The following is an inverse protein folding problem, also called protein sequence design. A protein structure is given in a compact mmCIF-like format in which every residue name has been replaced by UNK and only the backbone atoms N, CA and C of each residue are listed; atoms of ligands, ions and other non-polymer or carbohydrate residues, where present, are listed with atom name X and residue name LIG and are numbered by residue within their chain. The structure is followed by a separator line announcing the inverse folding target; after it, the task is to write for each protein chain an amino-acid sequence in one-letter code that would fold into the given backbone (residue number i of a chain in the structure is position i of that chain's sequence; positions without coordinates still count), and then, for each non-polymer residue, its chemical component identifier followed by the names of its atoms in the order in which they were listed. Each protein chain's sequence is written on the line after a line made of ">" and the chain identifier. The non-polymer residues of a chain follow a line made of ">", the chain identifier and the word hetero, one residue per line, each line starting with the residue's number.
data_IF_347981578133
#
_entry.id   IF_347981578133
#
_cell.length_a   1.000
_cell.length_b   1.000
_cell.length_c   1.000
_cell.angle_alpha   90.00
_cell.angle_beta   90.00
_cell.angle_gamma   90.00
#
_symmetry.space_group_name_H-M   'P 1'
#
loop_
_entity.id
_entity.type
_entity.pdbx_description
1 polymer ?
#
# COMPACT_ATOMS: atom_id res chain seq x y z
N UNK A 1 29.60 21.30 67.97
CA UNK A 1 28.54 20.85 67.82
C UNK A 1 27.72 21.10 66.94
N UNK A 2 27.37 22.17 66.72
CA UNK A 2 26.38 22.70 66.18
C UNK A 2 27.05 22.82 64.47
N UNK A 3 28.18 23.24 64.09
CA UNK A 3 28.39 22.88 63.11
C UNK A 3 28.37 21.47 62.19
N UNK A 4 29.07 20.52 62.89
CA UNK A 4 28.62 19.26 62.58
C UNK A 4 27.39 18.74 61.92
N UNK A 5 26.41 19.82 62.99
CA UNK A 5 24.91 19.24 62.65
C UNK A 5 24.68 19.72 61.38
N UNK A 6 25.12 20.91 61.05
CA UNK A 6 24.92 22.09 59.62
C UNK A 6 25.53 21.77 58.39
N UNK A 7 26.33 21.13 58.43
CA UNK A 7 27.16 20.55 57.40
C UNK A 7 26.77 18.64 56.94
N UNK A 8 25.94 18.10 57.97
CA UNK A 8 25.21 16.95 57.80
C UNK A 8 23.97 17.26 57.35
N UNK A 9 22.95 18.35 57.63
CA UNK A 9 21.46 18.80 57.08
C UNK A 9 22.41 19.27 55.04
N UNK A 10 23.21 19.71 55.61
CA UNK A 10 23.53 20.61 53.65
C UNK A 10 23.87 19.18 52.95
N UNK A 11 24.78 18.23 53.18
CA UNK A 11 24.88 16.95 52.67
C UNK A 11 23.65 16.45 52.65
N UNK A 12 22.50 16.22 53.19
CA UNK A 12 21.57 15.27 52.90
C UNK A 12 20.72 16.43 52.14
N UNK A 13 20.57 17.72 52.12
CA UNK A 13 19.85 18.95 51.12
C UNK A 13 20.33 18.63 49.35
N UNK A 14 21.69 18.42 49.47
CA UNK A 14 22.38 18.55 47.97
C UNK A 14 22.25 16.98 47.47
N UNK A 15 22.16 15.68 48.25
CA UNK A 15 21.73 14.47 48.04
C UNK A 15 20.48 14.49 47.49
N UNK A 16 19.54 14.84 48.22
CA UNK A 16 17.90 14.80 47.94
C UNK A 16 17.84 16.16 46.63
N UNK A 17 18.45 17.12 46.26
CA UNK A 17 18.21 18.02 44.80
C UNK A 17 19.06 16.74 44.22
N UNK A 18 20.28 16.44 44.21
CA UNK A 18 21.14 15.84 43.05
C UNK A 18 19.87 14.62 42.75
N UNK A 19 19.85 13.73 43.75
CA UNK A 19 18.69 12.70 43.34
C UNK A 19 17.32 12.64 42.86
N UNK A 20 16.46 13.92 43.14
CA UNK A 20 15.48 14.59 42.38
C UNK A 20 16.09 15.40 40.84
N UNK A 21 17.21 15.86 40.57
CA UNK A 21 17.91 15.92 39.39
C UNK A 21 18.03 14.84 38.47
N UNK A 22 18.15 13.97 38.86
CA UNK A 22 18.30 12.92 38.14
C UNK A 22 17.51 12.02 38.07
N UNK A 23 16.56 11.47 39.24
CA UNK A 23 15.39 10.35 39.02
C UNK A 23 14.02 11.63 38.45
N UNK A 24 14.06 12.99 39.11
CA UNK A 24 12.77 13.10 38.88
C UNK A 24 12.08 14.08 37.36
N UNK A 25 13.55 14.11 36.44
CA UNK A 25 13.48 13.96 34.99
C UNK A 25 13.10 13.04 34.14
N UNK A 26 12.82 11.71 34.88
CA UNK A 26 12.42 10.60 34.19
C UNK A 26 11.14 11.13 34.39
N UNK A 27 10.45 11.21 33.13
CA UNK A 27 8.99 11.40 32.71
C UNK A 27 8.31 9.86 32.60
N UNK A 28 7.30 9.98 33.65
CA UNK A 28 6.59 8.95 33.61
C UNK A 28 6.22 8.01 32.32
N UNK A 29 6.33 7.01 31.96
CA UNK A 29 6.33 6.16 30.43
C UNK A 29 4.71 6.55 29.94
N UNK A 30 4.50 7.39 28.58
CA UNK A 30 3.07 7.49 28.12
C UNK A 30 2.25 6.46 28.78
N UNK A 31 1.19 7.23 28.98
CA UNK A 31 -0.41 5.58 29.21
C UNK A 31 -0.28 5.12 28.13
N UNK A 32 -0.32 6.05 26.50
CA UNK A 32 -0.09 5.17 25.01
C UNK A 32 0.64 4.04 24.95
N UNK A 33 2.16 3.80 26.09
CA UNK A 33 2.60 2.58 25.35
C UNK A 33 2.19 1.88 26.19
N UNK A 34 1.39 1.79 26.95
CA UNK A 34 1.06 0.39 27.39
C UNK A 34 -0.35 -0.02 26.69
N UNK A 35 -0.86 1.31 26.28
CA UNK A 35 -2.13 0.71 25.52
C UNK A 35 -2.26 0.59 24.02
N UNK A 36 -1.42 0.92 23.62
CA UNK A 36 -0.71 0.80 21.94
C UNK A 36 -0.28 -0.78 22.10
N UNK A 37 0.95 -0.93 23.27
CA UNK A 37 1.24 -2.49 23.21
C UNK A 37 0.32 -3.16 23.11
N UNK A 38 -0.91 -2.90 24.56
CA UNK A 38 -2.19 -3.96 24.19
C UNK A 38 -2.99 -3.75 22.98
N UNK A 39 -3.08 -2.49 22.03
CA UNK A 39 -3.61 -3.05 21.49
C UNK A 39 -3.39 -3.71 20.07
N UNK A 40 -1.96 -3.44 20.02
CA UNK A 40 -1.24 -4.44 18.58
C UNK A 40 -0.90 -5.18 19.09
N UNK A 41 -0.90 -6.33 20.42
CA UNK A 41 -1.16 -7.72 20.70
C UNK A 41 -2.86 -7.94 20.71
N UNK A 42 -3.65 -7.13 20.43
CA UNK A 42 -4.90 -7.79 20.15
C UNK A 42 -5.24 -7.65 18.74
N UNK A 43 -4.54 -7.37 17.93
CA UNK A 43 -4.31 -7.29 16.61
C UNK A 43 -3.99 -8.38 16.13
N UNK A 44 -2.45 -8.70 16.10
CA UNK A 44 -1.49 -9.44 15.75
C UNK A 44 -2.46 -10.95 16.48
N UNK A 45 -3.19 -10.98 17.88
CA UNK A 45 -3.78 -12.15 17.33
C UNK A 45 -5.01 -12.28 16.31
N UNK A 46 -5.71 -10.98 16.58
CA UNK A 46 -6.51 -11.15 15.05
C UNK A 46 -6.30 -11.81 14.05
N UNK A 47 -4.79 -10.76 13.67
CA UNK A 47 -4.19 -11.46 12.32
C UNK A 47 -4.03 -12.86 12.34
N UNK A 48 -3.59 -13.56 13.17
CA UNK A 48 -3.31 -14.96 13.78
C UNK A 48 -4.98 -15.51 13.41
N UNK A 49 -5.95 -15.26 13.89
CA UNK A 49 -7.09 -16.37 14.12
C UNK A 49 -7.83 -16.08 12.32
N UNK A 50 -7.54 -14.73 11.48
CA UNK A 50 -7.26 -15.07 10.21
C UNK A 50 -6.86 -15.76 9.53
N UNK A 51 -5.67 -15.85 9.53
CA UNK A 51 -4.49 -16.53 8.98
C UNK A 51 -5.27 -18.22 9.61
N UNK A 52 -5.35 -18.54 10.54
CA UNK A 52 -6.30 -20.46 10.44
C UNK A 52 -7.45 -20.70 9.82
N UNK A 53 -8.40 -19.30 9.56
CA UNK A 53 -9.11 -19.25 8.75
C UNK A 53 -9.24 -19.63 7.28
N UNK A 54 -7.95 -18.60 7.33
CA UNK A 54 -7.63 -18.92 5.68
C UNK A 54 -6.74 -20.49 5.20
N UNK A 55 -6.02 -20.63 6.40
CA UNK A 55 -5.37 -22.21 6.31
C UNK A 55 -6.84 -23.44 6.25
N UNK A 56 -7.74 -23.48 7.06
CA UNK A 56 -8.93 -24.37 7.35
C UNK A 56 -9.62 -23.95 5.33
N UNK A 57 -9.59 -23.07 5.04
CA UNK A 57 -10.13 -22.94 3.38
C UNK A 57 -9.29 -23.10 2.78
N UNK A 58 -8.04 -23.52 2.43
CA UNK A 58 -7.52 -23.96 1.44
C UNK A 58 -7.48 -25.37 1.87
N UNK A 59 -7.62 -25.92 2.92
CA UNK A 59 -7.26 -27.48 3.51
C UNK A 59 -8.76 -27.84 2.96
N UNK A 60 -9.58 -26.75 3.29
CA UNK A 60 -10.95 -27.48 2.49
C UNK A 60 -11.25 -27.51 0.56
N UNK A 61 -10.60 -26.17 0.17
CA UNK A 61 -10.79 -26.15 -1.54
C UNK A 61 -10.14 -27.59 -1.66
N UNK A 62 -8.63 -27.78 -1.02
CA UNK A 62 -7.21 -28.87 -1.45
C UNK A 62 -8.21 -30.29 -1.22
N UNK A 63 -9.28 -30.86 -0.33
CA UNK A 63 -9.55 -31.70 -0.19
C UNK A 63 -11.12 -31.92 -1.42
N UNK A 64 -11.56 -30.76 -1.53
CA UNK A 64 -12.83 -30.89 -2.67
C UNK A 64 -12.32 -31.01 -3.86
N UNK A 65 -11.29 -30.50 -4.12
CA UNK A 65 -10.46 -30.69 -5.63
C UNK A 65 -9.86 -31.55 -5.98
N UNK A 66 -9.19 -32.87 -5.12
CA UNK A 66 -8.73 -33.91 -4.79
C UNK A 66 -9.93 -34.86 -4.84
N UNK A 67 -11.01 -34.64 -4.25
CA UNK A 67 -12.26 -35.59 -4.91
C UNK A 67 -12.71 -35.14 -5.78
N UNK A 68 -12.88 -34.00 -6.65
CA UNK A 68 -13.02 -34.30 -8.11
C UNK A 68 -11.88 -34.73 -8.91
N UNK A 69 -10.84 -35.40 -8.85
CA UNK A 69 -9.71 -35.68 -9.44
C UNK A 69 -10.20 -37.51 -9.10
N UNK A 70 -11.19 -37.85 -8.91
CA UNK A 70 -11.44 -39.43 -9.22
C UNK A 70 -11.97 -39.69 -10.82
N UNK A 71 -11.28 -40.37 -11.94
CA UNK A 71 -11.52 -40.46 -12.90
C UNK A 71 -13.47 -40.99 -13.31
N UNK A 72 -13.93 -39.54 -14.00
CA UNK A 72 -15.39 -39.42 -14.40
C UNK A 72 -14.57 -40.48 -16.03
N UNK A 73 -15.39 -42.20 -16.17
CA UNK A 73 -15.57 -42.82 -17.44
C UNK A 73 -15.80 -42.31 -18.57
N UNK A 74 -14.69 -42.07 -19.87
CA UNK A 74 -14.98 -42.30 -21.00
C UNK A 74 -16.30 -42.61 -21.18
N UNK A 75 -17.05 -41.88 -21.62
CA UNK A 75 -18.03 -41.89 -22.62
C UNK A 75 -18.68 -41.37 -23.13
N UNK A 76 -18.35 -39.92 -23.27
CA UNK A 76 -19.21 -38.50 -23.78
C UNK A 76 -18.56 -37.87 -24.54
N UNK A 77 -18.00 -38.20 -25.21
CA UNK A 77 -16.84 -37.14 -26.30
C UNK A 77 -17.60 -36.85 -27.60
N UNK A 78 -19.00 -37.20 -27.78
CA UNK A 78 -19.22 -37.06 -29.60
C UNK A 78 -20.97 -36.37 -29.41
N UNK A 79 -20.73 -35.19 -30.12
CA UNK A 79 -21.69 -34.42 -29.95
C UNK A 79 -21.85 -33.46 -29.31
N UNK A 80 -21.12 -31.90 -29.17
CA UNK A 80 -21.73 -31.50 -30.22
C UNK A 80 -21.01 -30.19 -30.51
N UNK A 81 -20.68 -30.53 -32.27
CA UNK A 81 -19.78 -29.44 -33.27
C UNK A 81 -21.37 -29.01 -33.84
N UNK A 82 -22.35 -28.35 -33.01
CA UNK A 82 -23.44 -27.08 -33.71
C UNK A 82 -24.14 -26.72 -33.38
N UNK A 83 -23.76 -25.01 -32.66
CA UNK A 83 -24.38 -24.04 -33.35
C UNK A 83 -23.15 -22.89 -33.44
N UNK A 84 -23.08 -22.47 -34.48
CA UNK A 84 -22.32 -20.79 -34.47
C UNK A 84 -23.99 -20.41 -34.87
N UNK A 85 -24.17 -19.24 -34.74
CA UNK A 85 -25.55 -18.28 -35.61
C UNK A 85 -26.63 -17.59 -34.99
N UNK A 86 -26.74 -16.62 -34.07
CA UNK A 86 -27.20 -15.70 -33.43
C UNK A 86 -26.63 -15.20 -32.18
N UNK A 87 -26.07 -13.39 -32.51
CA UNK A 87 -27.03 -12.90 -33.04
C UNK A 87 -26.20 -11.29 -33.21
N UNK A 88 -26.60 -10.54 -34.18
CA UNK A 88 -25.94 -9.59 -34.71
C UNK A 88 -26.40 -7.94 -34.64
N UNK A 89 -26.06 -7.12 -34.29
CA UNK A 89 -26.55 -5.98 -34.40
C UNK A 89 -27.23 -5.10 -33.08
N UNK A 90 -27.67 -4.11 -32.43
CA UNK A 90 -27.05 -2.59 -33.18
C UNK A 90 -26.92 -1.68 -31.78
N UNK A 91 -26.78 -0.20 -32.04
CA UNK A 91 -25.26 0.33 -32.07
C UNK A 91 -24.78 1.15 -31.64
N UNK A 92 -23.43 1.65 -31.74
CA UNK A 92 -22.86 3.14 -31.63
C UNK A 92 -22.84 4.18 -30.90
N UNK A 93 -22.62 5.32 -30.54
CA UNK A 93 -21.31 5.27 -31.00
C UNK A 93 -20.11 5.84 -30.59
N UNK A 94 -18.95 6.51 -30.94
CA UNK A 94 -17.59 6.38 -29.80
C UNK A 94 -17.33 8.24 -30.88
N UNK A 95 -16.23 8.78 -30.84
CA UNK A 95 -14.84 7.94 -30.60
C UNK A 95 -13.70 9.04 -29.55
N UNK A 96 -12.45 8.47 -29.33
CA UNK A 96 -11.51 7.99 -30.19
C UNK A 96 -10.17 7.29 -29.39
N UNK A 97 -9.88 6.44 -30.80
CA UNK A 97 -9.25 5.28 -30.82
C UNK A 97 -8.11 5.55 -31.55
N UNK A 98 -6.84 6.21 -30.71
CA UNK A 98 -5.18 5.50 -31.14
C UNK A 98 -5.14 4.07 -30.46
N UNK A 99 -4.86 3.18 -31.49
CA UNK A 99 -4.09 2.17 -31.38
C UNK A 99 -3.04 2.01 -31.09
N UNK A 100 -2.46 1.20 -29.76
CA UNK A 100 -1.02 0.57 -30.10
C UNK A 100 -1.44 -0.74 -28.92
N UNK A 101 -1.38 -1.62 -29.76
CA UNK A 101 -1.79 -2.81 -29.36
C UNK A 101 -0.32 -3.66 -29.36
N UNK A 102 0.77 -3.51 -28.35
CA UNK A 102 1.76 -4.01 -28.42
C UNK A 102 2.47 -4.18 -26.94
N UNK A 103 2.00 -5.74 -26.52
CA UNK A 103 2.50 -6.53 -25.45
C UNK A 103 2.64 -6.27 -23.78
N UNK A 104 1.24 -5.91 -23.76
CA UNK A 104 1.13 -6.36 -21.88
C UNK A 104 0.27 -4.56 -21.40
N UNK A 105 -1.27 -4.42 -21.77
CA UNK A 105 -2.04 -3.89 -21.67
C UNK A 105 -2.74 -2.44 -22.68
N UNK A 106 -3.38 -1.57 -22.03
CA UNK A 106 -4.06 -0.89 -22.46
C UNK A 106 -3.21 0.79 -21.91
N UNK A 107 -2.70 1.67 -22.85
CA UNK A 107 -2.07 2.75 -22.77
C UNK A 107 -2.73 3.99 -21.90
N UNK A 108 -2.71 4.04 -20.66
CA UNK A 108 -3.27 5.18 -19.75
C UNK A 108 -3.42 6.70 -20.53
N UNK A 109 -4.63 7.52 -20.17
CA UNK A 109 -4.49 8.91 -20.61
C UNK A 109 -3.76 9.62 -19.97
N UNK A 110 -2.17 9.65 -21.10
CA UNK A 110 -1.55 11.14 -20.69
C UNK A 110 -1.60 12.38 -21.12
N UNK A 111 -0.78 13.04 -20.30
CA UNK A 111 -0.97 14.58 -20.39
C UNK A 111 0.70 15.15 -21.44
N UNK A 112 0.53 15.93 -21.71
CA UNK A 112 2.35 16.63 -22.26
C UNK A 112 2.68 17.15 -21.49
N UNK A 113 1.83 18.19 -20.39
CA UNK A 113 2.50 18.80 -19.04
C UNK A 113 1.31 18.74 -17.69
N UNK A 114 2.23 18.90 -16.85
CA UNK A 114 0.91 18.90 -15.53
C UNK A 114 0.09 20.33 -15.86
N UNK A 115 -1.26 19.52 -15.12
CA UNK A 115 -2.41 20.65 -15.12
C UNK A 115 -1.48 21.90 -14.08
N UNK A 116 -2.14 23.25 -14.96
CA UNK A 116 -1.76 24.52 -13.84
C UNK A 116 -0.31 24.90 -13.66
N UNK A 117 0.78 24.21 -14.44
CA UNK A 117 1.99 23.98 -14.13
C UNK A 117 2.73 23.06 -12.98
N UNK A 118 1.71 22.79 -12.27
CA UNK A 118 1.85 22.06 -10.78
C UNK A 118 1.76 20.73 -11.19
N UNK A 119 2.89 20.10 -10.56
CA UNK A 119 2.59 18.20 -10.65
C UNK A 119 2.35 18.10 -8.80
N UNK A 120 1.96 17.04 -8.61
CA UNK A 120 1.64 16.24 -7.35
C UNK A 120 3.08 16.10 -6.72
N UNK A 121 3.18 15.96 -6.06
CA UNK A 121 4.55 15.20 -5.26
C UNK A 121 4.44 13.48 -5.14
N UNK A 122 4.61 12.87 -6.38
CA UNK A 122 4.65 11.38 -6.72
C UNK A 122 5.02 10.51 -5.57
N UNK A 123 6.28 11.01 -4.90
CA UNK A 123 6.59 10.12 -4.23
C UNK A 123 5.90 10.24 -2.72
N UNK A 124 5.25 10.50 -2.61
CA UNK A 124 4.21 9.98 -1.16
C UNK A 124 3.58 8.85 -1.64
N UNK A 125 3.61 8.30 -2.78
CA UNK A 125 2.90 6.86 -2.83
C UNK A 125 4.16 5.98 -2.44
N UNK A 126 4.33 5.17 -1.38
CA UNK A 126 5.39 4.16 -1.07
C UNK A 126 5.43 3.39 -2.73
N UNK A 127 6.85 3.47 -2.40
CA UNK A 127 7.77 2.98 -3.73
C UNK A 127 8.06 3.72 -5.25
N UNK A 128 6.95 4.69 -4.97
CA UNK A 128 7.88 5.61 -5.65
C UNK A 128 9.21 6.53 -5.44
N UNK A 129 10.08 6.55 -6.01
CA UNK A 129 11.79 6.97 -5.44
C UNK A 129 11.48 8.25 -6.29
N UNK A 130 12.69 9.42 -6.41
CA UNK A 130 12.82 10.33 -7.50
C UNK A 130 12.90 10.74 -8.60
N UNK A 131 13.33 9.01 -8.98
CA UNK A 131 13.79 8.16 -9.73
C UNK A 131 13.07 7.80 -10.85
N UNK A 132 11.79 7.84 -10.25
CA UNK A 132 10.71 7.01 -10.78
C UNK A 132 9.81 8.33 -10.97
N UNK A 133 9.60 8.57 -9.58
CA UNK A 133 8.85 10.33 -10.09
C UNK A 133 9.01 11.12 -11.36
N UNK A 134 10.61 11.63 -12.16
CA UNK A 134 10.65 11.67 -13.17
C UNK A 134 10.43 10.59 -14.32
N UNK A 135 10.65 9.43 -14.31
CA UNK A 135 10.02 9.01 -14.74
C UNK A 135 8.48 8.81 -15.79
N UNK A 136 7.55 8.57 -14.25
CA UNK A 136 6.60 8.63 -14.55
C UNK A 136 5.99 9.95 -15.34
N UNK A 137 6.40 11.23 -14.56
CA UNK A 137 6.11 12.05 -15.08
C UNK A 137 6.87 12.40 -16.57
N UNK A 138 7.88 11.62 -17.21
CA UNK A 138 8.35 11.61 -18.59
C UNK A 138 7.40 10.73 -19.45
N UNK A 139 6.48 9.94 -18.70
CA UNK A 139 5.38 9.35 -19.88
C UNK A 139 4.28 10.24 -19.10
N UNK A 140 4.00 11.26 -18.82
CA UNK A 140 2.90 12.10 -19.06
C UNK A 140 1.93 11.95 -17.93
N UNK A 141 2.45 11.20 -16.98
CA UNK A 141 1.27 11.22 -15.67
C UNK A 141 2.22 12.12 -14.44
N UNK A 142 1.42 13.34 -13.89
CA UNK A 142 1.90 14.01 -13.34
C UNK A 142 1.00 14.13 -11.83
N UNK A 143 -0.31 13.77 -11.75
CA UNK A 143 -1.15 13.84 -10.83
C UNK A 143 -1.70 12.76 -10.15
N UNK A 144 -1.93 13.00 -8.82
CA UNK A 144 -2.72 11.71 -7.98
C UNK A 144 -3.77 10.98 -8.33
N UNK A 145 -4.94 11.74 -9.35
CA UNK A 145 -5.98 11.39 -10.00
C UNK A 145 -5.71 10.23 -11.34
N UNK A 146 -4.82 10.66 -12.08
CA UNK A 146 -4.22 10.35 -12.86
C UNK A 146 -4.02 8.45 -12.75
N UNK A 147 -3.32 8.18 -11.70
CA UNK A 147 -3.04 7.02 -11.25
C UNK A 147 -3.93 6.58 -10.59
N UNK A 148 -5.02 7.19 -9.63
CA UNK A 148 -6.28 6.47 -9.03
C UNK A 148 -7.11 6.14 -9.62
N UNK A 149 -7.17 6.68 -11.34
CA UNK A 149 -8.55 5.64 -12.20
C UNK A 149 -7.98 5.25 -13.11
N UNK A 150 -6.36 4.51 -13.16
CA UNK A 150 -6.07 3.00 -13.52
C UNK A 150 -6.55 2.08 -13.44
N UNK A 151 -7.06 1.67 -14.48
CA UNK A 151 -7.55 -0.22 -14.64
C UNK A 151 -6.42 -0.88 -14.27
N UNK A 152 -6.96 -2.02 -14.81
CA UNK A 152 -5.72 -3.35 -14.37
C UNK A 152 -4.95 -3.52 -15.56
N UNK A 153 -5.60 -3.14 -16.77
CA UNK A 153 -5.06 -3.53 -17.92
C UNK A 153 -4.19 -1.80 -17.83
N UNK A 154 -4.11 -0.64 -17.57
CA UNK A 154 -3.78 0.68 -17.61
C UNK A 154 -2.58 -0.06 -16.67
N UNK A 155 -2.27 -0.27 -15.18
CA UNK A 155 -1.72 -0.89 -14.66
C UNK A 155 -0.66 -1.48 -15.28
N UNK A 156 -0.91 -2.72 -16.25
CA UNK A 156 0.11 -3.25 -16.41
C UNK A 156 0.71 -3.19 -17.68
N UNK A 157 0.17 -2.11 -18.53
CA UNK A 157 0.74 -0.82 -19.31
C UNK A 157 1.90 -0.15 -19.11
N UNK A 158 1.54 0.59 -18.14
CA UNK A 158 2.48 1.59 -17.13
C UNK A 158 3.86 0.25 -16.68
N UNK A 159 3.21 -0.59 -15.91
CA UNK A 159 4.55 -1.79 -15.20
C UNK A 159 5.05 -2.10 -16.40
N UNK A 160 4.66 -2.63 -17.89
CA UNK A 160 5.65 -2.79 -18.62
C UNK A 160 6.53 -1.67 -19.02
N UNK A 161 5.96 -0.90 -19.24
CA UNK A 161 7.14 0.61 -19.83
C UNK A 161 7.62 1.63 -18.57
N UNK A 162 7.86 1.23 -17.33
CA UNK A 162 8.74 1.90 -16.11
C UNK A 162 10.26 1.01 -16.56
N UNK A 163 10.43 1.57 -17.26
CA UNK A 163 12.42 1.00 -17.57
C UNK A 163 13.14 0.48 -16.32
N UNK A 164 13.50 -0.67 -16.17
CA UNK A 164 14.37 -1.11 -15.10
C UNK A 164 13.01 -1.02 -13.67
N UNK A 165 12.19 -0.60 -13.56
CA UNK A 165 11.48 -0.86 -12.22
C UNK A 165 10.03 -1.69 -12.93
N UNK A 166 10.02 -2.66 -13.66
CA UNK A 166 9.01 -3.17 -13.48
C UNK A 166 7.81 -4.01 -13.06
N UNK A 167 6.70 -3.87 -12.70
CA UNK A 167 5.76 -4.75 -11.55
C UNK A 167 5.56 -3.99 -10.12
N UNK A 168 6.12 -2.68 -10.27
CA UNK A 168 5.84 -1.78 -8.96
C UNK A 168 4.59 -1.36 -9.00
N UNK A 169 4.13 -1.20 -9.96
CA UNK A 169 2.57 -0.29 -9.68
C UNK A 169 1.89 -1.02 -8.69
N UNK A 170 1.64 -2.49 -9.51
CA UNK A 170 1.24 -3.96 -8.98
C UNK A 170 1.25 -3.91 -7.57
N UNK A 171 2.53 -3.94 -7.60
CA UNK A 171 2.74 -4.95 -6.05
C UNK A 171 3.39 -3.58 -4.92
N UNK A 172 3.75 -2.90 -5.18
CA UNK A 172 3.28 -1.90 -3.88
C UNK A 172 2.27 -0.57 -4.17
N UNK A 173 1.01 -1.15 -4.65
CA UNK A 173 -0.24 -0.58 -4.78
C UNK A 173 -0.69 0.61 -4.97
N UNK A 174 -0.48 1.00 -6.02
CA UNK A 174 -0.12 2.91 -6.49
C UNK A 174 -1.50 3.02 -6.17
N UNK A 175 -2.54 2.83 -7.31
CA UNK A 175 -3.59 3.07 -7.15
C UNK A 175 -4.53 3.37 -5.68
N UNK A 176 -4.29 2.27 -5.33
CA UNK A 176 -4.87 2.67 -4.20
C UNK A 176 -4.55 3.84 -3.37
N UNK A 177 -3.05 3.83 -3.19
CA UNK A 177 -2.42 5.18 -2.49
C UNK A 177 -2.69 6.54 -3.14
N UNK A 178 -2.91 6.28 -4.41
CA UNK A 178 -3.10 7.67 -4.95
C UNK A 178 -4.51 8.08 -4.54
N UNK A 179 -5.33 7.14 -4.87
CA UNK A 179 -7.06 6.93 -4.51
C UNK A 179 -7.28 8.05 -3.60
N UNK A 180 -6.59 7.39 -2.09
CA UNK A 180 -6.23 8.42 -0.99
C UNK A 180 -5.62 9.52 -0.78
N UNK A 181 -4.65 9.66 -1.77
CA UNK A 181 -4.05 10.89 -1.38
C UNK A 181 -4.60 12.16 -2.55
N UNK A 182 -5.58 11.80 -3.46
CA UNK A 182 -5.90 12.02 -4.56
C UNK A 182 -6.92 12.96 -4.06
N UNK A 183 -7.98 11.85 -2.39
CA UNK A 183 -8.95 12.67 -1.75
C UNK A 183 -8.42 13.62 -0.63
N UNK A 184 -7.52 14.05 -0.90
CA UNK A 184 -6.96 15.14 0.18
C UNK A 184 -6.74 14.11 1.82
N UNK A 185 -6.50 12.42 1.48
CA UNK A 185 -5.86 12.02 2.71
C UNK A 185 -4.86 11.78 2.83
N UNK A 186 -4.12 10.99 4.32
CA UNK A 186 -2.75 10.51 4.19
C UNK A 186 -2.49 9.08 4.39
N UNK A 187 -1.73 8.61 3.97
CA UNK A 187 -1.24 7.18 4.06
C UNK A 187 -0.15 7.43 4.99
N UNK A 188 0.43 6.10 6.10
CA UNK A 188 1.20 6.54 7.38
C UNK A 188 2.45 6.71 6.46
N UNK A 189 2.71 6.20 5.66
CA UNK A 189 4.26 6.49 4.36
C UNK A 189 4.40 8.01 4.24
N UNK A 190 2.89 8.69 3.22
CA UNK A 190 2.93 9.86 3.04
C UNK A 190 3.24 10.80 4.32
N UNK A 191 2.78 10.52 5.55
CA UNK A 191 3.18 11.27 6.78
C UNK A 191 4.47 11.38 7.17
N UNK A 192 5.46 10.10 6.67
CA UNK A 192 6.87 10.15 7.04
C UNK A 192 7.87 10.93 5.79
N UNK A 193 7.35 10.96 5.04
CA UNK A 193 8.34 11.58 4.18
C UNK A 193 7.77 13.10 3.95
N UNK A 194 6.62 13.52 4.27
CA UNK A 194 6.36 15.27 4.89
C UNK A 194 7.25 15.35 5.89
N UNK A 195 7.47 14.20 6.91
CA UNK A 195 8.27 14.84 8.18
C UNK A 195 9.91 14.61 7.70
N UNK A 196 10.22 14.17 6.49
CA UNK A 196 12.01 14.34 6.31
C UNK A 196 11.95 12.47 6.59
N UNK A 197 11.41 12.15 7.30
CA UNK A 197 11.90 11.02 8.28
C UNK A 197 12.13 9.60 6.50
N UNK A 198 11.70 10.08 5.31
CA UNK A 198 12.08 9.22 4.12
C UNK A 198 12.97 9.89 3.06
N UNK A 199 13.61 9.74 2.42
CA UNK A 199 14.55 9.87 1.70
C UNK A 199 15.63 10.80 1.42
#
# INVERSE_FOLDING_TARGET
>A
MSEMVVLLVLAALVGLVAGWLVFGRRKPGRPGDSAEVARLKAELETCRAAGTDQEAHIAKLEADLSNASSPVPLSAAERVKENVGRVVGSSQTAPDRAEDSSAGGTKPATLDAPRDGTADDLKLIKGVGPKLETLVNDLGFYHFDQIANWTTDEVAWVDANLKGFKGRVSRDGWVEQARTLAAGGSTSFSDKVKKGDVY
#
